data_IF_855324960447
#
_entry.id   IF_855324960447
#
_cell.length_a   1.000
_cell.length_b   1.000
_cell.length_c   1.000
_cell.angle_alpha   90.00
_cell.angle_beta   90.00
_cell.angle_gamma   90.00
#
_symmetry.space_group_name_H-M   'P 1'
#
loop_
_entity.id
_entity.type
_entity.pdbx_description
1 polymer ?
#
# COMPACT_ATOMS: atom_id res chain seq x y z
N UNK A 1 -11.41 -17.06 -10.78
CA UNK A 1 -12.07 -16.76 -9.57
C UNK A 1 -12.44 -17.51 -8.74
N UNK A 2 -11.69 -17.99 -7.93
CA UNK A 2 -11.49 -18.85 -6.96
C UNK A 2 -12.95 -18.50 -5.83
N UNK A 3 -14.21 -19.99 -5.98
CA UNK A 3 -15.37 -19.66 -5.05
C UNK A 3 -14.81 -19.93 -3.67
N UNK A 4 -15.44 -18.88 -2.96
CA UNK A 4 -15.64 -18.38 -1.21
C UNK A 4 -15.99 -19.96 -0.99
N UNK A 5 -14.99 -20.37 -0.19
CA UNK A 5 -15.46 -21.81 0.76
C UNK A 5 -14.72 -22.81 -0.33
N UNK A 6 -14.00 -22.88 -1.67
CA UNK A 6 -12.97 -24.29 -2.04
C UNK A 6 -12.14 -24.04 -1.50
N UNK A 7 -11.38 -25.80 -1.41
CA UNK A 7 -10.40 -26.06 -0.42
C UNK A 7 -9.24 -25.27 -1.01
N UNK A 8 -9.14 -24.44 -2.13
CA UNK A 8 -7.78 -24.43 -2.71
C UNK A 8 -8.37 -22.36 -2.48
N UNK A 9 -8.72 -21.87 -1.53
CA UNK A 9 -9.12 -20.81 -1.07
C UNK A 9 -7.58 -20.33 -0.46
N UNK A 10 -7.01 -19.03 -0.85
CA UNK A 10 -5.42 -18.50 0.22
C UNK A 10 -5.50 -18.34 1.33
N UNK A 11 -7.03 -17.15 1.41
CA UNK A 11 -6.70 -17.17 2.96
C UNK A 11 -7.28 -18.43 3.91
N UNK A 12 -7.43 -19.75 3.16
CA UNK A 12 -7.74 -20.69 4.30
C UNK A 12 -6.39 -21.03 5.00
N UNK A 13 -5.23 -20.10 5.02
CA UNK A 13 -3.99 -20.64 5.40
C UNK A 13 -3.94 -19.47 7.21
N UNK A 14 -4.87 -18.56 7.09
CA UNK A 14 -5.05 -18.25 8.69
C UNK A 14 -6.34 -17.94 9.61
N UNK A 15 -6.08 -18.00 10.22
CA UNK A 15 -7.08 -18.65 11.20
C UNK A 15 -8.06 -17.83 12.01
N UNK A 16 -7.98 -16.37 11.23
CA UNK A 16 -8.57 -15.16 11.55
C UNK A 16 -8.91 -14.30 9.98
N UNK A 17 -9.47 -15.84 9.17
CA UNK A 17 -9.64 -15.29 7.99
C UNK A 17 -11.30 -15.28 7.89
N UNK A 18 -11.69 -13.96 6.88
CA UNK A 18 -13.45 -13.57 6.44
C UNK A 18 -14.16 -15.19 5.91
N UNK A 19 -13.96 -15.80 7.00
CA UNK A 19 -14.86 -17.17 6.19
C UNK A 19 -16.26 -16.70 5.12
N UNK A 20 -16.75 -15.41 5.81
CA UNK A 20 -18.25 -14.97 5.03
C UNK A 20 -18.65 -13.53 4.70
N UNK A 21 -17.03 -12.51 5.17
CA UNK A 21 -16.95 -11.56 4.57
C UNK A 21 -17.14 -11.05 3.47
N UNK A 22 -17.41 -9.46 3.20
CA UNK A 22 -17.89 -8.97 2.01
C UNK A 22 -16.39 -8.63 1.54
N UNK A 23 -15.55 -8.89 2.26
CA UNK A 23 -13.98 -8.67 1.53
C UNK A 23 -13.19 -10.07 1.16
N UNK A 24 -14.03 -10.96 1.28
CA UNK A 24 -13.21 -12.59 1.74
C UNK A 24 -12.14 -12.48 -0.30
N UNK A 25 -12.92 -12.47 -1.13
CA UNK A 25 -13.04 -12.51 -2.63
C UNK A 25 -11.57 -11.45 -3.06
N UNK A 26 -11.62 -10.18 -2.27
CA UNK A 26 -10.35 -9.16 -2.46
C UNK A 26 -9.48 -9.93 -1.49
N UNK A 27 -9.43 -10.11 -0.45
CA UNK A 27 -8.45 -10.59 0.24
C UNK A 27 -7.39 -12.16 -0.46
N UNK A 28 -8.12 -13.10 -1.04
CA UNK A 28 -7.91 -13.87 -2.02
C UNK A 28 -7.11 -13.74 -3.09
N UNK A 29 -7.63 -12.53 -3.76
CA UNK A 29 -7.32 -11.67 -4.87
C UNK A 29 -5.22 -11.29 -4.48
N UNK A 30 -5.98 -10.82 -3.27
CA UNK A 30 -4.45 -9.70 -3.50
C UNK A 30 -3.29 -10.97 -2.25
N UNK A 31 -3.64 -11.79 -1.78
CA UNK A 31 -2.96 -12.93 -1.54
C UNK A 31 -2.52 -13.67 -2.75
N UNK A 32 -3.47 -14.32 -3.52
CA UNK A 32 -2.86 -15.10 -4.81
C UNK A 32 -2.08 -13.99 -5.81
N UNK A 33 -2.48 -12.97 -5.91
CA UNK A 33 -1.63 -12.22 -6.46
C UNK A 33 0.06 -11.75 -5.81
N UNK A 34 0.29 -12.18 -4.77
CA UNK A 34 1.65 -11.91 -4.04
C UNK A 34 1.52 -10.14 -3.58
N UNK A 35 0.15 -9.41 -3.26
CA UNK A 35 0.72 -7.99 -3.17
C UNK A 35 0.19 -7.82 -1.64
N UNK A 36 -0.06 -8.57 -0.85
CA UNK A 36 -0.05 -8.89 0.56
C UNK A 36 0.28 -10.23 1.16
N UNK A 37 0.44 -9.97 2.56
CA UNK A 37 1.07 -11.27 3.29
C UNK A 37 0.20 -11.19 4.41
N UNK A 38 0.16 -12.43 5.14
CA UNK A 38 0.20 -11.99 6.85
C UNK A 38 0.52 -11.38 7.74
N UNK A 39 0.01 -11.16 8.45
CA UNK A 39 1.53 -10.18 9.62
C UNK A 39 1.29 -10.87 10.52
N UNK A 40 2.06 -12.36 10.50
CA UNK A 40 2.43 -13.48 11.09
C UNK A 40 1.77 -14.37 12.12
N UNK A 41 2.30 -14.91 13.05
CA UNK A 41 1.64 -16.42 13.48
C UNK A 41 0.21 -17.19 12.67
N UNK A 42 -0.18 -16.87 11.27
CA UNK A 42 -1.06 -17.88 10.71
C UNK A 42 -2.56 -16.86 10.65
N UNK A 43 -2.03 -15.23 10.64
CA UNK A 43 -3.06 -14.36 10.98
C UNK A 43 -2.72 -13.51 9.45
N UNK A 44 -4.07 -12.95 9.52
CA UNK A 44 -3.48 -12.11 8.11
C UNK A 44 -4.26 -10.50 8.77
N UNK A 45 -5.27 -10.52 10.03
CA UNK A 45 -5.53 -9.31 10.92
C UNK A 45 -6.28 -8.43 9.72
N UNK A 46 -7.02 -8.98 8.98
CA UNK A 46 -7.95 -7.76 8.37
C UNK A 46 -8.53 -6.06 8.98
N UNK A 47 -8.74 -6.07 10.44
CA UNK A 47 -9.14 -4.59 10.70
C UNK A 47 -7.96 -3.88 11.21
N UNK A 48 -6.70 -4.70 11.07
CA UNK A 48 -5.47 -3.46 11.41
C UNK A 48 -5.26 -2.68 10.61
N UNK A 49 -4.74 -1.39 10.88
CA UNK A 49 -4.16 -0.50 9.55
C UNK A 49 -3.37 -0.50 9.03
N UNK A 50 -3.67 0.02 7.96
CA UNK A 50 -1.91 0.02 7.26
C UNK A 50 -1.24 1.62 7.46
N UNK A 51 0.16 0.89 7.63
CA UNK A 51 1.36 1.77 8.21
C UNK A 51 1.88 1.95 6.69
N UNK A 52 2.68 3.54 6.42
CA UNK A 52 3.39 3.91 5.04
C UNK A 52 4.05 2.61 4.37
N UNK A 53 4.88 2.29 5.43
CA UNK A 53 5.58 1.32 4.45
C UNK A 53 5.08 -0.20 3.80
N UNK A 54 3.61 -0.73 4.40
CA UNK A 54 2.69 -1.48 4.13
C UNK A 54 2.24 -0.77 2.67
N UNK A 55 1.93 0.04 2.55
CA UNK A 55 1.55 0.76 1.22
C UNK A 55 2.72 0.79 0.16
N UNK A 56 3.69 1.12 0.45
CA UNK A 56 4.86 1.38 -0.22
C UNK A 56 4.85 0.11 -1.31
N UNK A 57 5.37 -0.75 -0.01
CA UNK A 57 5.71 -2.71 -0.30
C UNK A 57 4.06 -3.27 -1.14
N UNK A 58 2.87 -2.64 -1.07
CA UNK A 58 2.08 -3.45 -1.65
C UNK A 58 2.25 -2.85 -3.31
N UNK A 59 2.19 -1.35 -3.34
CA UNK A 59 2.35 -0.13 -4.70
C UNK A 59 3.75 -1.06 -5.58
N UNK A 60 4.73 -1.48 -4.61
CA UNK A 60 6.21 -1.83 -5.64
C UNK A 60 5.40 -3.29 -5.89
N UNK A 61 5.61 -4.34 -5.38
CA UNK A 61 4.81 -5.62 -5.39
C UNK A 61 3.31 -5.36 -7.17
N UNK A 62 3.03 -4.56 -7.14
CA UNK A 62 1.89 -4.13 -8.01
C UNK A 62 2.75 -3.98 -9.11
N UNK A 63 3.74 -2.93 -8.53
CA UNK A 63 4.43 -2.21 -10.70
C UNK A 63 5.27 -3.48 -10.74
N UNK A 64 5.89 -4.92 -10.07
CA UNK A 64 6.13 -5.58 -11.01
C UNK A 64 8.12 -5.46 -10.75
N UNK A 65 8.27 -4.27 -10.87
CA UNK A 65 9.73 -4.06 -10.88
C UNK A 65 10.70 -4.78 -9.80
N UNK A 66 11.79 -4.71 -10.24
CA UNK A 66 12.93 -5.06 -9.16
C UNK A 66 14.16 -3.97 -9.48
N UNK A 67 14.49 -3.37 -7.81
CA UNK A 67 14.71 -2.52 -7.50
C UNK A 67 16.45 -3.23 -6.41
N UNK A 68 16.79 -2.79 -6.20
CA UNK A 68 18.46 -3.03 -5.13
C UNK A 68 18.00 -2.17 -3.91
N UNK A 69 17.86 -2.19 -2.62
CA UNK A 69 17.82 -1.67 -1.65
C UNK A 69 18.90 -0.67 -1.36
N UNK A 70 18.28 0.46 -0.86
CA UNK A 70 19.16 1.59 -0.85
C UNK A 70 18.68 2.44 0.80
N UNK A 71 19.52 2.62 1.71
CA UNK A 71 19.17 3.67 2.33
C UNK A 71 18.36 4.94 1.83
N UNK A 72 17.42 5.18 1.58
CA UNK A 72 16.61 5.94 0.70
C UNK A 72 16.26 6.69 1.49
N UNK A 73 15.91 7.02 2.82
CA UNK A 73 15.90 7.67 3.89
C UNK A 73 16.47 7.46 5.48
N UNK A 74 16.91 8.33 6.09
CA UNK A 74 18.04 8.17 7.00
C UNK A 74 16.67 6.92 8.25
N UNK A 75 15.62 6.66 8.16
CA UNK A 75 14.93 6.33 9.33
C UNK A 75 14.49 4.57 8.43
N UNK A 76 14.72 4.61 7.44
CA UNK A 76 14.88 3.33 6.18
C UNK A 76 15.89 2.60 5.82
N UNK A 77 16.25 1.72 7.06
CA UNK A 77 17.49 0.84 6.81
C UNK A 77 17.33 0.06 5.48
N UNK A 78 18.20 0.10 4.70
CA UNK A 78 18.05 -1.44 3.64
C UNK A 78 17.58 -2.62 3.53
N UNK A 79 18.12 -2.99 5.42
CA UNK A 79 17.61 -4.52 5.26
C UNK A 79 16.71 -4.81 5.86
N UNK A 80 15.69 -3.72 6.08
CA UNK A 80 14.66 -4.42 6.50
C UNK A 80 13.57 -4.78 5.27
N UNK A 81 12.24 -5.40 5.40
CA UNK A 81 11.34 -5.88 4.90
C UNK A 81 10.88 -4.82 3.94
N UNK A 82 10.81 -3.35 4.12
CA UNK A 82 10.24 -2.43 3.02
C UNK A 82 11.34 -1.99 2.45
N UNK A 83 12.74 -1.81 3.00
CA UNK A 83 13.87 -0.99 2.19
C UNK A 83 13.86 -0.91 0.44
N UNK A 84 13.59 -1.97 -0.05
CA UNK A 84 13.43 -2.21 -1.70
C UNK A 84 11.96 -1.60 -2.00
N UNK A 85 11.08 -1.29 -1.31
CA UNK A 85 9.92 -1.04 -1.53
C UNK A 85 9.85 0.85 -1.51
N UNK A 86 10.86 1.10 -0.65
CA UNK A 86 10.88 3.08 -0.04
C UNK A 86 11.44 3.29 -1.06
N UNK A 87 12.47 2.44 -1.18
CA UNK A 87 13.91 2.97 -2.60
C UNK A 87 13.24 3.19 -4.03
N UNK A 88 12.28 1.91 -3.91
CA UNK A 88 11.69 1.94 -5.54
C UNK A 88 10.64 3.20 -5.40
N UNK A 89 10.34 3.04 -4.22
CA UNK A 89 8.92 4.63 -4.45
C UNK A 89 9.45 5.80 -4.32
N UNK A 90 10.30 5.87 -3.99
CA UNK A 90 11.93 7.33 -4.01
C UNK A 90 11.90 7.70 -5.10
N UNK A 91 12.67 6.79 -6.07
CA UNK A 91 12.98 6.51 -7.33
C UNK A 91 11.75 6.95 -8.47
N UNK A 92 10.93 6.26 -7.71
CA UNK A 92 9.16 6.88 -9.14
C UNK A 92 9.29 7.83 -8.47
N UNK A 93 9.77 8.80 -7.49
CA UNK A 93 8.74 10.33 -6.95
C UNK A 93 7.57 9.65 -6.17
N UNK A 94 7.25 8.55 -6.38
CA UNK A 94 6.01 8.01 -5.23
C UNK A 94 5.95 8.63 -4.38
N UNK A 95 6.88 9.04 -2.92
CA UNK A 95 6.93 9.24 -2.01
C UNK A 95 8.22 10.21 -1.85
N UNK A 96 8.43 11.30 -1.37
CA UNK A 96 9.27 12.33 -0.90
C UNK A 96 9.94 12.33 0.27
N UNK A 97 9.01 11.65 1.14
CA UNK A 97 9.61 12.13 2.94
C UNK A 97 8.76 13.24 3.22
N UNK A 98 9.02 13.74 4.46
CA UNK A 98 8.70 15.17 5.18
C UNK A 98 9.52 15.69 5.27
N UNK A 99 9.25 16.86 5.62
CA UNK A 99 10.28 18.32 5.57
C UNK A 99 11.29 17.97 6.61
N UNK A 100 11.27 17.11 7.12
CA UNK A 100 12.72 16.57 8.29
C UNK A 100 13.50 15.27 7.91
N UNK A 101 13.27 15.20 6.65
CA UNK A 101 13.63 14.23 5.43
C UNK A 101 13.55 12.71 5.96
N UNK A 102 12.50 12.58 6.72
CA UNK A 102 12.15 11.09 7.49
C UNK A 102 11.35 10.24 6.53
N UNK A 103 11.30 9.18 6.67
CA UNK A 103 9.59 8.54 5.38
C UNK A 103 8.92 8.46 6.89
N UNK A 104 8.58 7.79 8.02
CA UNK A 104 8.22 7.32 9.28
C UNK A 104 7.83 5.89 8.60
N UNK A 105 8.25 5.05 7.87
CA UNK A 105 8.02 3.91 7.75
C UNK A 105 6.80 2.92 8.83
N UNK A 106 6.84 3.12 9.79
CA UNK A 106 5.46 2.27 10.68
C UNK A 106 4.26 3.37 11.20
N UNK A 107 4.80 4.83 10.83
CA UNK A 107 3.58 5.65 11.28
C UNK A 107 2.19 5.10 10.17
N UNK A 108 1.24 5.32 10.86
CA UNK A 108 -0.26 4.62 10.18
C UNK A 108 -0.46 5.98 8.90
N UNK A 109 -0.65 5.50 8.02
CA UNK A 109 -1.29 6.29 7.02
C UNK A 109 -2.48 7.20 6.86
N UNK A 110 -2.34 8.21 6.76
CA UNK A 110 -3.52 9.32 6.02
C UNK A 110 -4.29 8.91 4.45
N UNK A 111 -5.49 8.81 4.95
CA UNK A 111 -6.09 8.55 3.40
C UNK A 111 -5.57 9.65 2.70
N UNK A 112 -5.36 10.87 2.59
CA UNK A 112 -4.85 11.84 1.73
C UNK A 112 -3.11 11.54 1.71
N UNK A 113 -2.64 11.26 2.43
CA UNK A 113 -1.50 10.63 1.95
C UNK A 113 -1.46 9.30 0.79
N UNK A 114 -2.44 7.83 1.17
CA UNK A 114 -2.55 7.36 0.66
C UNK A 114 -3.18 7.42 -0.86
N UNK A 115 -3.97 9.01 -1.25
CA UNK A 115 -4.55 9.00 -2.52
C UNK A 115 -3.63 9.62 -3.11
N UNK A 116 -2.45 10.30 -2.46
CA UNK A 116 -1.18 10.86 -2.88
C UNK A 116 -0.25 9.90 -3.59
N UNK A 117 -0.04 8.98 -3.10
CA UNK A 117 0.58 7.95 -2.97
C UNK A 117 0.31 7.05 -4.46
N UNK A 118 -1.17 6.73 -4.30
CA UNK A 118 -2.07 6.00 -5.03
C UNK A 118 -2.08 6.74 -6.72
N UNK A 119 -2.23 8.11 -6.48
CA UNK A 119 -2.19 8.90 -7.86
C UNK A 119 -0.79 9.31 -8.43
N UNK A 120 0.05 9.27 -7.42
CA UNK A 120 1.49 9.31 -8.28
C UNK A 120 2.06 7.89 -9.02
N UNK A 121 1.47 7.01 -8.04
CA UNK A 121 1.96 5.90 -8.72
C UNK A 121 1.28 5.47 -10.30
N UNK A 122 -0.33 5.83 -10.18
CA UNK A 122 -0.77 5.76 -11.62
C UNK A 122 -0.30 6.28 -12.47
N UNK A 123 0.30 7.62 -12.64
CA UNK A 123 0.60 8.66 -13.31
C UNK A 123 2.04 8.28 -13.36
N UNK A 124 3.01 7.99 -12.74
CA UNK A 124 4.46 7.79 -13.31
C UNK A 124 4.98 6.02 -13.38
N UNK A 125 3.92 5.04 -12.69
CA UNK A 125 4.51 4.06 -13.26
C UNK A 125 3.21 3.14 -14.17
N UNK A 126 2.04 3.45 -14.38
CA UNK A 126 0.69 3.39 -15.24
C UNK A 126 0.56 4.28 -16.35
N UNK A 127 1.55 5.60 -16.44
CA UNK A 127 1.35 6.30 -17.64
C UNK A 127 0.07 7.29 -17.36
N UNK A 128 -1.52 6.74 -16.47
CA UNK A 128 -2.70 7.36 -16.68
C UNK A 128 -2.38 9.30 -16.52
N UNK A 129 -3.58 9.25 -17.31
CA UNK A 129 -3.58 11.14 -17.05
C UNK A 129 -4.20 11.36 -15.91
N UNK A 130 -3.30 11.72 -14.85
CA UNK A 130 -4.20 12.50 -13.48
C UNK A 130 -4.64 13.88 -13.26
N UNK A 131 -5.24 14.51 -14.32
CA UNK A 131 -5.59 16.01 -14.37
C UNK A 131 -6.53 15.61 -13.41
N UNK A 132 -6.58 16.72 -12.39
CA UNK A 132 -7.89 16.48 -11.71
C UNK A 132 -9.36 17.05 -12.76
N UNK A 133 -10.28 16.08 -12.28
CA UNK A 133 -11.47 16.64 -13.20
C UNK A 133 -12.94 16.49 -12.05
N UNK A 134 -12.44 16.39 -10.66
CA UNK A 134 -13.27 16.56 -9.58
C UNK A 134 -13.17 17.69 -8.70
N UNK A 135 -14.44 18.28 -8.40
CA UNK A 135 -14.77 19.66 -7.38
C UNK A 135 -14.78 18.74 -5.65
N UNK A 136 -13.65 19.17 -4.92
CA UNK A 136 -13.80 18.64 -3.75
C UNK A 136 -14.58 20.05 -2.88
N UNK A 137 -15.49 20.71 -3.29
CA UNK A 137 -16.27 21.90 -2.75
C UNK A 137 -17.37 21.40 -1.83
N UNK A 138 -18.10 20.29 -2.58
CA UNK A 138 -18.94 19.08 -2.21
C UNK A 138 -18.79 18.36 -0.94
N UNK A 139 -17.44 18.76 -0.67
CA UNK A 139 -17.16 17.92 0.70
C UNK A 139 -17.00 19.09 2.06
N UNK A 140 -17.10 18.74 3.43
CA UNK A 140 -17.71 19.70 4.05
C UNK A 140 -15.75 20.24 5.01
N UNK A 141 -15.39 18.90 4.85
CA UNK A 141 -13.88 18.80 4.90
C UNK A 141 -12.82 19.58 4.06
N UNK A 142 -13.51 20.02 2.73
CA UNK A 142 -12.20 20.28 1.63
C UNK A 142 -11.00 21.16 1.91
N UNK A 143 -11.20 21.66 2.37
CA UNK A 143 -10.06 23.19 3.28
C UNK A 143 -9.19 21.96 4.26
N UNK A 144 -9.71 21.28 4.88
CA UNK A 144 -8.39 20.08 5.42
C UNK A 144 -7.52 19.87 4.26
N UNK A 145 -7.69 19.17 3.49
CA UNK A 145 -7.09 18.74 2.66
C UNK A 145 -5.64 19.16 2.03
N UNK A 146 -4.26 18.49 2.47
CA UNK A 146 -3.42 19.41 1.89
C UNK A 146 -3.34 19.90 0.36
N UNK A 147 -2.46 20.83 0.44
CA UNK A 147 -1.43 21.46 -0.75
C UNK A 147 -0.69 20.62 -1.52
N UNK A 148 -0.64 19.59 -1.57
CA UNK A 148 0.72 18.41 -2.85
C UNK A 148 0.59 18.93 -4.03
#
# INVERSE_FOLDING_TARGET
MIPANSDNCPSRAFTDRPDKGWYHESVDYVLEAGLMNGMGKGKFEPDTTLNRAMVATVLYRLSGDKVSATNAFPDVPANEWYGEAVAWAQQKGIVTGFEDGTFRPMEEISRQDMALMLQRYAKTVKGTDTTPTGDLSRWPDAGQVGSW
#
